data_IF_424291003680
#
_entry.id   IF_424291003680
#
_cell.length_a   1.000
_cell.length_b   1.000
_cell.length_c   1.000
_cell.angle_alpha   90.00
_cell.angle_beta   90.00
_cell.angle_gamma   90.00
#
_symmetry.space_group_name_H-M   'P 1'
#
loop_
_entity.id
_entity.type
_entity.pdbx_description
1 polymer ?
#
# COMPACT_ATOMS: atom_id res chain seq x y z
N UNK A 1 1.18 -19.96 -10.00
CA UNK A 1 2.62 -19.87 -9.09
C UNK A 1 2.40 -20.70 -7.75
N UNK A 2 3.92 -21.20 -7.59
CA UNK A 2 3.21 -22.35 -6.32
C UNK A 2 4.01 -21.34 -5.06
N UNK A 3 3.65 -21.98 -3.92
CA UNK A 3 3.63 -21.15 -2.77
C UNK A 3 5.42 -20.81 -2.67
N UNK A 4 6.17 -21.29 -3.42
CA UNK A 4 7.69 -20.93 -3.35
C UNK A 4 7.88 -19.58 -4.52
N UNK A 5 6.99 -19.14 -4.98
CA UNK A 5 7.59 -18.34 -6.12
C UNK A 5 7.30 -16.77 -5.76
N UNK A 6 6.63 -16.68 -4.51
CA UNK A 6 6.44 -15.34 -3.44
C UNK A 6 8.00 -14.84 -2.76
N UNK A 7 8.47 -15.49 -2.20
CA UNK A 7 9.29 -15.31 -1.23
C UNK A 7 10.60 -14.31 -1.53
N UNK A 8 10.90 -14.74 -3.17
CA UNK A 8 12.25 -13.93 -3.32
C UNK A 8 12.04 -12.37 -3.07
N UNK A 9 10.39 -12.01 -3.55
CA UNK A 9 10.38 -11.01 -3.91
C UNK A 9 9.73 -10.47 -2.05
N UNK A 10 9.57 -11.18 -1.93
CA UNK A 10 8.86 -11.16 -0.35
C UNK A 10 10.76 -10.34 0.49
N UNK A 11 11.96 -10.98 0.40
CA UNK A 11 12.40 -11.15 0.91
C UNK A 11 13.71 -9.94 0.49
N UNK A 12 13.53 -9.39 -0.85
CA UNK A 12 13.79 -8.40 -1.49
C UNK A 12 13.18 -7.05 -0.67
N UNK A 13 11.71 -7.13 -0.83
CA UNK A 13 11.27 -6.00 0.16
C UNK A 13 11.33 -6.05 1.79
N UNK A 14 11.39 -7.17 2.07
CA UNK A 14 12.23 -7.06 3.40
C UNK A 14 13.41 -6.59 3.85
N UNK A 15 14.54 -6.91 3.06
CA UNK A 15 16.13 -6.39 2.89
C UNK A 15 15.71 -4.99 2.83
N UNK A 16 14.88 -4.28 1.90
CA UNK A 16 14.85 -3.18 1.42
C UNK A 16 13.78 -2.11 2.94
N UNK A 17 13.42 -3.22 3.93
CA UNK A 17 13.25 -2.76 5.27
C UNK A 17 11.43 -2.56 5.22
N UNK A 18 11.04 -3.05 4.71
CA UNK A 18 10.20 -3.17 4.53
C UNK A 18 8.90 -4.42 5.11
N UNK A 19 8.03 -4.21 6.02
CA UNK A 19 7.26 -5.20 7.11
C UNK A 19 6.44 -5.78 6.07
N UNK A 20 7.02 -7.02 5.68
CA UNK A 20 6.30 -8.01 4.48
C UNK A 20 5.56 -9.49 5.19
N UNK A 21 4.63 -9.66 4.65
CA UNK A 21 3.46 -10.80 4.97
C UNK A 21 3.08 -11.49 4.48
N UNK A 22 2.84 -12.87 4.25
CA UNK A 22 1.97 -13.61 3.47
C UNK A 22 0.76 -13.18 3.39
N UNK A 23 -0.36 -13.50 2.23
CA UNK A 23 -1.48 -13.43 2.35
C UNK A 23 -2.30 -14.31 1.54
N UNK A 24 -3.00 -14.43 2.21
CA UNK A 24 -4.38 -15.19 1.54
C UNK A 24 -5.48 -14.50 0.90
N UNK A 25 -5.16 -14.09 -0.18
CA UNK A 25 -5.71 -13.40 -1.49
C UNK A 25 -5.64 -11.94 -0.77
N UNK A 26 -6.42 -11.21 -0.23
CA UNK A 26 -6.44 -9.43 0.00
C UNK A 26 -5.90 -9.34 1.37
N UNK A 27 -6.03 -10.72 2.37
CA UNK A 27 -5.72 -10.82 4.21
C UNK A 27 -5.23 -11.27 4.25
N UNK A 28 -3.98 -10.54 5.35
CA UNK A 28 -3.48 -11.27 6.13
C UNK A 28 -4.25 -12.38 7.31
N UNK A 29 -5.08 -12.90 6.98
CA UNK A 29 -6.18 -13.57 8.02
C UNK A 29 -5.90 -15.22 8.42
N UNK A 30 -4.79 -15.04 9.03
CA UNK A 30 -4.47 -16.24 9.76
C UNK A 30 -5.09 -16.03 11.28
N UNK A 31 -5.50 -17.20 11.80
CA UNK A 31 -6.35 -17.60 13.07
C UNK A 31 -5.51 -16.95 14.15
N UNK A 32 -5.28 -16.23 14.97
CA UNK A 32 -4.34 -15.53 16.26
C UNK A 32 -3.31 -15.06 15.84
N UNK A 33 -2.75 -15.02 14.57
CA UNK A 33 -1.50 -14.48 14.30
C UNK A 33 -1.85 -12.81 14.14
N UNK A 34 -3.04 -12.13 14.47
CA UNK A 34 -2.62 -10.27 15.00
C UNK A 34 -2.75 -9.61 13.76
N UNK A 35 -3.55 -10.02 12.43
CA UNK A 35 -3.41 -9.68 11.22
C UNK A 35 -2.19 -8.89 10.55
N UNK A 36 -2.17 -7.54 10.08
CA UNK A 36 -0.96 -7.08 9.52
C UNK A 36 0.31 -6.71 10.50
N UNK A 37 -0.27 -6.28 11.93
CA UNK A 37 1.07 -5.60 12.47
C UNK A 37 1.38 -7.11 13.34
N UNK A 38 0.95 -8.07 13.65
CA UNK A 38 1.02 -9.19 13.87
C UNK A 38 1.96 -9.40 13.16
N UNK A 39 1.66 -10.25 12.22
CA UNK A 39 2.03 -10.87 11.07
C UNK A 39 3.53 -10.77 10.34
N UNK A 40 3.26 -9.33 10.18
CA UNK A 40 4.36 -8.41 9.06
C UNK A 40 5.87 -8.64 9.90
N UNK A 41 6.51 -8.83 9.22
CA UNK A 41 8.41 -8.98 9.73
C UNK A 41 9.04 -8.57 8.48
N UNK A 42 10.06 -8.05 9.06
CA UNK A 42 11.48 -7.98 7.69
C UNK A 42 12.69 -8.23 8.37
N UNK A 43 12.23 -9.53 9.09
CA UNK A 43 13.08 -10.35 9.40
C UNK A 43 13.24 -11.70 8.74
N UNK A 44 14.36 -11.52 7.84
CA UNK A 44 14.45 -12.70 6.85
C UNK A 44 13.90 -13.75 7.43
N UNK A 45 14.66 -14.66 8.36
CA UNK A 45 14.32 -15.93 8.74
C UNK A 45 13.02 -15.80 9.40
N UNK A 46 11.94 -15.26 9.95
CA UNK A 46 10.57 -14.99 10.01
C UNK A 46 9.85 -14.78 8.89
N UNK A 47 10.58 -14.17 8.12
CA UNK A 47 9.66 -13.83 6.19
C UNK A 47 9.86 -15.39 6.18
N UNK A 48 11.12 -15.92 6.17
CA UNK A 48 10.85 -17.65 5.47
C UNK A 48 10.14 -18.65 6.13
N UNK A 49 9.97 -18.52 7.48
CA UNK A 49 9.30 -19.56 8.45
C UNK A 49 7.69 -18.93 8.29
N UNK A 50 7.39 -17.70 8.01
CA UNK A 50 5.84 -17.62 7.91
C UNK A 50 5.04 -17.84 6.06
N UNK A 51 6.48 -17.50 5.46
CA UNK A 51 5.58 -18.07 3.86
C UNK A 51 6.11 -19.94 3.92
N UNK A 52 7.08 -20.38 4.77
CA UNK A 52 6.97 -22.09 4.43
C UNK A 52 5.57 -22.60 5.32
N UNK A 53 4.92 -21.82 5.91
CA UNK A 53 3.77 -22.68 7.20
C UNK A 53 2.49 -22.28 6.21
N UNK A 54 2.66 -20.79 6.29
CA UNK A 54 1.17 -20.14 5.87
C UNK A 54 0.91 -20.41 4.71
N UNK A 55 -0.50 -21.10 3.85
CA UNK A 55 -1.15 -21.01 2.89
C UNK A 55 -1.21 -19.54 2.08
N UNK A 56 -0.65 -19.31 1.09
CA UNK A 56 -0.69 -18.25 0.66
C UNK A 56 -1.34 -18.14 -0.69
N UNK A 57 -1.26 -16.82 -1.18
CA UNK A 57 -1.78 -16.37 -2.96
C UNK A 57 -1.28 -15.62 -3.66
N UNK A 58 -0.51 -14.90 -2.27
CA UNK A 58 0.73 -13.45 -2.63
C UNK A 58 0.87 -13.58 -1.28
N UNK A 59 1.59 -11.79 -1.31
CA UNK A 59 2.13 -11.20 -0.41
C UNK A 59 1.32 -9.97 -0.02
N UNK A 60 1.90 -8.76 1.02
CA UNK A 60 1.53 -7.47 1.22
C UNK A 60 2.61 -7.37 1.81
N UNK A 61 2.90 -5.64 2.11
CA UNK A 61 3.14 -5.10 2.98
C UNK A 61 2.39 -4.32 4.17
N UNK A 62 3.02 -4.53 5.69
CA UNK A 62 1.73 -3.77 6.50
C UNK A 62 2.37 -2.08 6.54
N UNK A 63 1.79 -1.67 6.33
CA UNK A 63 1.51 0.07 5.61
C UNK A 63 1.83 0.52 7.14
N UNK A 64 2.88 2.33 7.76
CA UNK A 64 2.44 3.32 8.12
C UNK A 64 3.91 3.08 8.69
N UNK A 65 4.31 3.70 9.81
CA UNK A 65 5.76 4.14 10.57
C UNK A 65 6.67 3.47 10.16
N UNK A 66 6.20 1.57 10.89
CA UNK A 66 7.23 0.89 10.80
C UNK A 66 7.46 0.52 9.45
N UNK A 67 6.91 0.64 8.53
CA UNK A 67 7.30 0.54 7.71
C UNK A 67 7.91 1.73 6.47
N UNK A 68 7.68 2.49 7.24
CA UNK A 68 8.23 4.06 6.31
C UNK A 68 7.56 4.32 5.06
N UNK A 69 6.00 3.82 5.28
CA UNK A 69 5.16 4.12 3.57
C UNK A 69 4.05 4.07 3.99
N UNK A 70 3.45 4.54 3.08
CA UNK A 70 1.80 4.66 3.29
C UNK A 70 1.10 4.41 1.43
N UNK A 71 0.16 3.99 1.46
CA UNK A 71 -0.44 3.64 0.33
C UNK A 71 -2.02 4.94 0.10
N UNK A 72 -2.37 5.52 -1.37
CA UNK A 72 -3.33 5.44 -1.53
C UNK A 72 -3.96 4.59 -2.00
N UNK A 73 -4.97 4.29 -1.45
CA UNK A 73 -5.81 3.02 -2.79
C UNK A 73 -7.23 3.79 -3.66
N UNK A 74 -7.01 3.17 -4.70
CA UNK A 74 -8.00 4.27 -6.18
C UNK A 74 -8.28 3.26 -6.67
N UNK A 75 -9.92 2.95 -6.32
CA UNK A 75 -10.47 1.62 -7.11
C UNK A 75 -11.40 2.53 -7.86
N UNK A 76 -11.76 1.80 -9.04
CA UNK A 76 -12.45 1.64 -10.12
C UNK A 76 -12.38 3.14 -10.98
N UNK A 77 -13.80 3.34 -11.54
CA UNK A 77 -13.76 4.56 -12.43
C UNK A 77 -13.91 5.69 -11.93
N UNK A 78 -14.78 5.59 -10.22
CA UNK A 78 -15.23 6.57 -9.35
C UNK A 78 -13.51 7.25 -9.09
N UNK A 79 -12.90 6.04 -8.62
CA UNK A 79 -11.70 6.21 -7.90
C UNK A 79 -10.37 7.36 -9.29
N UNK A 80 -10.44 6.85 -10.06
CA UNK A 80 -9.82 7.45 -11.43
C UNK A 80 -10.17 9.07 -11.13
N UNK A 81 -11.50 9.27 -11.37
CA UNK A 81 -12.49 10.13 -11.08
C UNK A 81 -11.82 11.47 -10.19
N UNK A 82 -11.99 10.79 -8.91
CA UNK A 82 -11.73 11.76 -7.84
C UNK A 82 -10.30 11.83 -7.81
N UNK A 83 -9.15 11.05 -8.43
CA UNK A 83 -7.93 11.51 -7.98
C UNK A 83 -7.63 12.51 -9.27
N UNK A 84 -8.10 12.41 -10.81
CA UNK A 84 -7.97 13.82 -11.60
C UNK A 84 -8.79 14.80 -11.05
N UNK A 85 -10.11 14.98 -10.54
CA UNK A 85 -10.11 15.95 -10.06
C UNK A 85 -9.55 16.56 -8.75
N UNK A 86 -8.69 15.86 -7.76
CA UNK A 86 -7.97 16.25 -7.03
C UNK A 86 -6.62 16.74 -7.47
N UNK A 87 -6.05 16.21 -8.72
CA UNK A 87 -5.21 17.03 -9.57
C UNK A 87 -5.53 18.44 -9.61
N UNK A 88 -6.25 18.27 -10.70
CA UNK A 88 -6.46 19.73 -11.35
C UNK A 88 -7.05 20.90 -10.32
N UNK A 89 -7.58 19.97 -9.33
CA UNK A 89 -8.18 21.59 -8.25
C UNK A 89 -6.94 21.80 -7.40
N UNK A 90 -5.55 21.11 -7.30
CA UNK A 90 -4.51 21.11 -6.37
C UNK A 90 -3.22 21.68 -6.97
N UNK A 91 -2.21 20.52 -7.75
CA UNK A 91 -1.40 21.05 -8.46
C UNK A 91 -0.63 19.71 -9.44
N UNK A 92 0.04 19.28 -8.49
CA UNK A 92 0.45 17.80 -8.99
C UNK A 92 0.62 16.42 -8.14
N UNK A 93 0.76 15.44 -8.46
CA UNK A 93 1.12 14.38 -7.59
C UNK A 93 2.89 13.86 -8.23
N UNK A 94 3.49 14.00 -7.23
CA UNK A 94 4.98 13.23 -7.40
C UNK A 94 4.61 12.04 -7.84
N UNK A 95 6.03 11.89 -8.97
CA UNK A 95 6.79 10.38 -9.44
C UNK A 95 6.60 9.67 -8.62
N UNK A 96 6.61 8.45 -8.55
CA UNK A 96 7.27 7.29 -7.65
C UNK A 96 6.52 6.10 -8.11
N UNK A 97 6.36 5.33 -7.23
CA UNK A 97 6.05 3.54 -7.04
C UNK A 97 4.53 3.54 -7.08
N UNK A 98 3.91 2.78 -8.67
CA UNK A 98 2.78 2.71 -8.46
C UNK A 98 2.16 1.51 -8.15
N UNK A 99 1.53 0.57 -7.79
CA UNK A 99 1.08 -0.58 -8.08
C UNK A 99 -0.25 -0.77 -9.00
N UNK A 100 -0.59 -1.65 -9.86
CA UNK A 100 -1.50 -1.65 -10.93
C UNK A 100 -2.20 -2.59 -10.09
N UNK A 101 -3.25 -2.63 -10.05
CA UNK A 101 -4.16 -3.68 -9.77
C UNK A 101 -5.08 -3.80 -10.99
N UNK A 102 -5.85 -4.93 -10.44
CA UNK A 102 -6.80 -5.25 -11.53
C UNK A 102 -8.10 -4.15 -11.31
N UNK A 103 -8.55 -3.55 -10.60
CA UNK A 103 -9.33 -2.84 -10.61
C UNK A 103 -9.22 -1.12 -10.44
N UNK A 104 -8.08 -0.74 -10.26
CA UNK A 104 -7.09 0.01 -10.15
C UNK A 104 -6.01 0.42 -9.99
N UNK A 105 -5.71 1.05 -8.74
CA UNK A 105 -4.15 1.04 -8.40
C UNK A 105 -3.73 1.65 -6.89
N UNK A 106 -2.66 1.40 -6.53
CA UNK A 106 -1.82 1.44 -4.89
C UNK A 106 -1.11 2.92 -5.63
N UNK A 107 -0.92 4.55 -4.79
CA UNK A 107 0.21 4.84 -5.18
C UNK A 107 0.79 5.44 -3.52
N UNK A 108 2.41 5.28 -3.61
CA UNK A 108 2.65 4.94 -2.65
C UNK A 108 3.68 6.17 -2.11
N UNK A 109 3.33 6.22 -0.48
CA UNK A 109 4.36 7.61 -0.43
C UNK A 109 4.77 7.21 1.03
N UNK A 110 6.23 7.70 0.81
CA UNK A 110 6.74 8.07 2.51
C UNK A 110 6.41 8.30 3.41
N UNK A 111 6.04 7.69 4.53
CA UNK A 111 5.48 8.28 5.89
C UNK A 111 6.27 9.24 6.56
N UNK A 112 6.17 10.48 7.31
CA UNK A 112 6.86 10.97 7.52
C UNK A 112 6.21 11.88 8.86
N UNK A 113 6.87 12.64 9.80
CA UNK A 113 6.42 13.01 10.78
C UNK A 113 4.46 13.79 11.04
N UNK A 114 4.17 14.13 9.54
CA UNK A 114 2.91 15.00 8.96
C UNK A 114 2.15 13.52 8.95
N UNK A 115 2.58 12.45 8.21
CA UNK A 115 1.19 11.68 8.40
C UNK A 115 0.89 10.87 9.41
N UNK A 116 1.59 11.14 10.63
CA UNK A 116 0.60 11.04 12.29
C UNK A 116 -0.40 11.33 12.58
N UNK A 117 -1.33 12.32 11.42
CA UNK A 117 -2.88 12.26 11.74
C UNK A 117 -3.53 11.41 11.08
N UNK A 118 -2.69 10.88 10.09
CA UNK A 118 -3.73 10.14 8.66
C UNK A 118 -3.99 8.52 9.74
N UNK A 119 -5.22 8.06 9.72
CA UNK A 119 -5.37 6.47 9.39
C UNK A 119 -6.13 6.18 8.56
N UNK A 120 -6.32 5.03 8.56
CA UNK A 120 -6.92 4.02 7.54
C UNK A 120 -8.20 4.62 7.62
N UNK A 121 -8.62 4.85 6.17
CA UNK A 121 -10.02 5.61 5.79
C UNK A 121 -10.25 4.75 4.42
N UNK A 122 -12.10 4.91 4.62
CA UNK A 122 -12.01 4.13 3.23
C UNK A 122 -13.02 5.22 2.93
N UNK A 123 -13.13 5.49 1.52
CA UNK A 123 -13.81 6.37 1.38
C UNK A 123 -13.88 8.03 1.38
N UNK A 124 -12.16 8.53 1.79
CA UNK A 124 -11.86 9.66 1.83
C UNK A 124 -12.75 10.52 0.66
N UNK A 125 -12.09 9.74 -0.52
CA UNK A 125 -13.10 10.65 -1.63
C UNK A 125 -13.93 9.23 -2.45
N UNK A 126 -14.75 9.47 -3.23
CA UNK A 126 -15.90 8.37 -3.54
C UNK A 126 -14.51 7.26 -4.14
N UNK A 127 -14.11 6.20 -4.50
CA UNK A 127 -13.21 5.11 -4.76
C UNK A 127 -11.72 5.64 -4.10
N UNK A 128 -11.59 6.25 -3.36
CA UNK A 128 -10.34 6.27 -2.75
C UNK A 128 -10.10 5.80 -1.00
N UNK A 129 -9.18 5.32 -1.17
CA UNK A 129 -9.11 4.73 0.38
C UNK A 129 -7.72 4.72 1.02
N UNK A 130 -7.18 5.41 2.29
CA UNK A 130 -5.91 5.47 2.63
C UNK A 130 -5.81 4.29 3.53
N UNK A 131 -4.58 3.79 3.13
CA UNK A 131 -3.74 2.79 3.81
C UNK A 131 -2.10 3.23 4.68
N UNK A 132 -2.29 3.04 5.71
CA UNK A 132 -1.54 3.75 6.42
C UNK A 132 -1.30 2.73 7.92
N UNK A 133 -0.53 3.13 8.95
CA UNK A 133 -0.23 2.39 10.38
C UNK A 133 -1.33 1.49 11.00
N UNK A 134 -1.30 0.35 10.76
CA UNK A 134 -2.43 -1.03 11.36
C UNK A 134 -3.06 -1.29 10.34
N UNK A 135 -2.71 -0.85 8.71
CA UNK A 135 -3.13 -1.56 7.70
C UNK A 135 -2.22 -1.83 6.32
N UNK A 136 -2.73 -2.08 5.60
CA UNK A 136 -1.53 -2.91 4.44
C UNK A 136 -1.98 -2.70 3.01
N UNK A 137 -1.27 -3.34 2.26
CA UNK A 137 -1.71 -3.54 1.00
C UNK A 137 -1.15 -4.44 -0.21
N UNK A 138 -1.85 -5.03 -0.73
CA UNK A 138 -1.07 -5.95 -1.54
C UNK A 138 -0.28 -6.09 -1.96
N UNK A 139 1.37 -6.19 -2.46
CA UNK A 139 2.19 -6.28 -3.79
C UNK A 139 2.31 -7.04 -4.84
N UNK A 140 2.95 -6.25 -6.00
CA UNK A 140 2.89 -7.46 -6.92
C UNK A 140 4.40 -8.39 -6.89
N UNK A 141 4.20 -9.29 -6.99
CA UNK A 141 3.68 -9.99 -8.22
C UNK A 141 1.91 -10.84 -7.36
N UNK A 142 1.80 -10.56 -6.56
CA UNK A 142 0.56 -11.45 -5.96
C UNK A 142 -0.76 -11.63 -6.81
N UNK A 143 -1.42 -12.87 -6.77
CA UNK A 143 -2.55 -13.05 -7.51
C UNK A 143 -3.49 -12.29 -7.11
N UNK A 144 -4.54 -11.33 -7.53
CA UNK A 144 -5.74 -11.05 -7.38
C UNK A 144 -7.22 -12.38 -7.32
N UNK A 145 -7.91 -12.03 -6.13
CA UNK A 145 -8.97 -12.77 -6.02
C UNK A 145 -10.14 -12.78 -7.51
N UNK A 146 -10.30 -11.93 -8.16
CA UNK A 146 -10.92 -11.51 -9.36
C UNK A 146 -10.85 -12.35 -10.37
N UNK A 147 -9.34 -12.58 -10.27
CA UNK A 147 -8.70 -12.76 -11.59
C UNK A 147 -7.29 -11.76 -12.08
N UNK A 148 -6.54 -11.91 -12.54
CA UNK A 148 -5.25 -10.96 -12.68
C UNK A 148 -4.46 -11.20 -11.65
N UNK A 149 -3.28 -10.26 -11.83
CA UNK A 149 -2.15 -10.03 -10.94
C UNK A 149 -2.05 -8.82 -10.85
N UNK A 150 -1.33 -8.32 -9.58
CA UNK A 150 -0.71 -6.98 -9.48
C UNK A 150 0.04 -6.50 -9.96
N UNK A 151 0.45 -5.61 -10.75
CA UNK A 151 2.41 -5.33 -11.18
C UNK A 151 2.58 -3.87 -11.02
N UNK A 152 3.70 -3.76 -11.18
CA UNK A 152 4.40 -2.53 -10.50
C UNK A 152 3.78 -1.55 -12.52
N UNK A 153 4.15 -0.42 -11.95
CA UNK A 153 4.01 0.66 -13.38
C UNK A 153 5.36 0.60 -14.12
N UNK A 154 6.01 1.91 -13.74
CA UNK A 154 6.95 2.10 -14.16
C UNK A 154 8.17 1.95 -13.65
N UNK A 155 8.64 2.48 -11.93
CA UNK A 155 8.82 1.79 -10.98
C UNK A 155 8.74 1.09 -9.65
N UNK A 156 9.77 0.45 -8.95
CA UNK A 156 8.69 -0.72 -8.19
C UNK A 156 9.73 0.20 -6.52
N UNK A 157 8.82 -0.60 -5.49
CA UNK A 157 9.43 -0.36 -4.62
C UNK A 157 11.61 -0.38 -3.99
N UNK A 158 11.92 -1.25 -5.17
CA UNK A 158 12.95 -1.10 -4.44
C UNK A 158 13.52 -0.29 -5.71
N UNK A 159 13.13 0.13 -6.58
CA UNK A 159 14.16 0.76 -7.84
C UNK A 159 14.14 2.58 -6.74
N UNK A 160 12.87 2.89 -5.97
CA UNK A 160 12.92 4.13 -5.67
C UNK A 160 12.00 4.26 -4.61
N UNK A 161 12.89 4.61 -3.63
CA UNK A 161 11.83 5.01 -2.49
C UNK A 161 10.26 6.02 -2.58
N UNK A 162 9.63 5.71 -2.19
CA UNK A 162 8.06 6.38 -1.99
C UNK A 162 8.23 8.06 -1.83
N UNK A 163 8.08 8.58 -2.70
CA UNK A 163 7.91 10.38 -2.42
C UNK A 163 7.45 10.75 -1.26
N UNK A 164 7.41 12.10 -0.66
CA UNK A 164 6.30 12.52 0.04
C UNK A 164 4.89 12.81 -0.54
N UNK A 165 4.42 12.54 0.23
CA UNK A 165 2.65 12.94 -0.23
C UNK A 165 2.52 14.78 0.10
N UNK A 166 2.38 15.32 -0.80
CA UNK A 166 2.06 16.56 -0.82
C UNK A 166 1.10 16.99 0.13
N UNK A 167 1.15 18.01 0.83
CA UNK A 167 0.76 18.51 2.35
C UNK A 167 -1.04 18.90 2.11
N UNK A 168 -1.44 19.46 0.54
CA UNK A 168 -2.55 19.39 0.51
C UNK A 168 -3.59 18.06 0.28
N UNK A 169 -2.65 16.58 0.24
CA UNK A 169 -3.22 15.44 -0.12
C UNK A 169 -3.45 14.95 1.33
N UNK A 170 -2.53 15.59 2.29
CA UNK A 170 -2.83 15.20 3.57
C UNK A 170 -4.01 15.64 4.70
N UNK A 171 -3.67 17.16 3.70
CA UNK A 171 -5.08 17.73 4.54
C UNK A 171 -6.46 17.44 3.99
N UNK A 172 -6.39 17.24 2.66
CA UNK A 172 -7.38 16.52 2.47
C UNK A 172 -7.62 15.36 2.92
N UNK A 173 -7.33 14.58 3.15
CA UNK A 173 -7.20 13.12 3.84
C UNK A 173 -7.82 13.26 5.17
N UNK A 174 -7.39 14.04 5.92
CA UNK A 174 -7.41 14.54 6.74
C UNK A 174 -9.02 15.32 7.82
N UNK A 175 -9.49 15.73 6.15
CA UNK A 175 -10.49 16.07 6.28
C UNK A 175 -10.55 18.17 7.05
N UNK A 176 -9.09 18.68 7.03
CA UNK A 176 -8.81 19.97 7.05
C UNK A 176 -9.67 20.67 6.05
N UNK A 177 -10.95 21.70 6.04
CA UNK A 177 -11.36 22.36 5.41
C UNK A 177 -10.80 23.17 5.19
N UNK A 178 -10.47 23.66 3.77
CA UNK A 178 -9.85 24.98 3.77
C UNK A 178 -8.46 25.31 2.78
N UNK A 179 -7.70 23.96 2.74
CA UNK A 179 -6.61 24.03 2.03
C UNK A 179 -6.63 24.38 0.89
N UNK A 180 -8.02 24.24 -0.05
CA UNK A 180 -8.02 24.26 -1.76
C UNK A 180 -8.89 25.46 -1.75
N UNK A 181 -9.46 26.22 -0.94
CA UNK A 181 -9.75 27.61 -0.84
C UNK A 181 -8.51 28.95 -0.98
N UNK A 182 -7.56 28.62 -0.83
CA UNK A 182 -6.56 29.38 -0.05
C UNK A 182 -5.25 29.91 -1.33
N UNK A 183 -5.93 29.41 -2.75
CA UNK A 183 -5.11 29.70 -4.05
C UNK A 183 -6.01 31.06 -5.01
#
# INVERSE_FOLDING_TARGET
MSNSDYLPYAEALADAGYLVCPLRWKCPDYAGLGGWTGLASRHIPEVRYHFSRLPHTGFGIATGEASGCWACDIDGELGRQSLVDLIEASDFLPFGPVTITPNGQHRWFRWTPACKALRNRVGFRPGMDVRTTGGGVVVPPSAHPDGGRYSWRDVTLLDMEPPEAPDWLIAEIVGKAGWLTQK
#
